data_IF_629105466590
#
_entry.id   IF_629105466590
#
_cell.length_a   1.000
_cell.length_b   1.000
_cell.length_c   1.000
_cell.angle_alpha   90.00
_cell.angle_beta   90.00
_cell.angle_gamma   90.00
#
_symmetry.space_group_name_H-M   'P 1'
#
loop_
_entity.id
_entity.type
_entity.pdbx_description
1 polymer ?
#
# COMPACT_ATOMS: atom_id res chain seq x y z
N UNK A 1 -9.50 15.65 1.09
CA UNK A 1 -8.78 14.54 0.69
C UNK A 1 -7.37 14.78 -0.28
N UNK A 2 -6.67 15.23 0.87
CA UNK A 2 -5.13 15.68 -0.06
C UNK A 2 -4.89 14.48 -0.86
N UNK A 3 -4.09 14.51 -2.09
CA UNK A 3 -3.56 13.58 -2.91
C UNK A 3 -2.21 13.36 -2.51
N UNK A 4 -2.44 12.43 -1.12
CA UNK A 4 -1.06 11.17 -0.87
C UNK A 4 -1.01 10.56 -2.01
N UNK A 5 -0.23 11.71 -3.11
CA UNK A 5 0.86 10.45 -3.85
C UNK A 5 1.39 9.62 -2.86
N UNK A 6 0.83 8.50 -3.45
CA UNK A 6 1.91 6.80 -2.93
C UNK A 6 2.83 7.37 -3.43
N UNK A 7 4.01 7.34 -3.32
CA UNK A 7 4.91 7.35 -4.08
C UNK A 7 5.37 5.83 -3.93
N UNK A 8 6.33 5.13 -4.45
CA UNK A 8 7.12 4.25 -4.52
C UNK A 8 7.46 3.77 -3.27
N UNK A 9 8.07 4.46 -2.34
CA UNK A 9 8.61 4.13 -1.11
C UNK A 9 7.87 3.96 -0.13
N UNK A 10 6.69 5.16 -0.37
CA UNK A 10 4.89 4.81 0.78
C UNK A 10 4.49 3.62 -0.29
N UNK A 11 4.05 3.23 -0.81
CA UNK A 11 4.03 1.76 -1.13
C UNK A 11 4.48 0.70 -1.01
N UNK A 12 5.87 0.52 -0.78
CA UNK A 12 6.47 -0.25 -0.18
C UNK A 12 6.70 -0.05 1.17
N UNK A 13 6.23 0.43 2.02
CA UNK A 13 5.93 0.68 3.70
C UNK A 13 4.67 0.10 3.57
N UNK A 14 3.59 0.51 2.84
CA UNK A 14 2.14 0.28 2.95
C UNK A 14 2.28 -1.08 2.67
N UNK A 15 2.90 -2.17 1.61
CA UNK A 15 2.85 -3.30 1.29
C UNK A 15 3.15 -4.08 3.11
N UNK A 16 4.63 -3.33 3.94
CA UNK A 16 4.45 -4.39 4.53
C UNK A 16 4.00 -4.02 5.94
N UNK A 17 3.24 -2.87 6.33
CA UNK A 17 2.12 -2.64 6.90
C UNK A 17 0.92 -3.68 7.10
N UNK A 18 0.59 -3.56 5.55
CA UNK A 18 -0.56 -4.27 5.17
C UNK A 18 -0.42 -5.70 5.40
N UNK A 19 0.51 -6.14 5.02
CA UNK A 19 1.42 -7.37 5.40
C UNK A 19 1.07 -8.06 7.15
N UNK A 20 1.76 -6.93 7.61
CA UNK A 20 1.19 -7.41 9.27
C UNK A 20 -0.06 -7.41 9.98
N UNK A 21 -0.49 -6.21 9.26
CA UNK A 21 -2.56 -6.27 9.86
C UNK A 21 -2.94 -7.93 9.32
N UNK A 22 -2.94 -7.89 8.21
CA UNK A 22 -3.43 -8.71 7.57
C UNK A 22 -3.07 -9.95 6.98
N UNK A 23 -2.34 -10.08 5.40
CA UNK A 23 -1.72 -11.76 5.15
C UNK A 23 -0.73 -10.84 4.25
N UNK A 24 0.29 -11.72 3.80
CA UNK A 24 1.33 -11.42 2.81
C UNK A 24 0.39 -11.86 1.78
N UNK A 25 -0.70 -12.47 1.34
CA UNK A 25 -1.46 -12.85 0.42
C UNK A 25 -2.29 -12.00 -0.31
N UNK A 26 -2.52 -10.59 0.57
CA UNK A 26 -4.03 -9.88 -0.03
C UNK A 26 -3.34 -9.78 -1.66
N UNK A 27 -4.03 -9.40 -2.29
CA UNK A 27 -3.60 -9.09 -3.58
C UNK A 27 -3.48 -7.92 -3.68
N UNK A 28 -3.85 -6.32 -2.54
CA UNK A 28 -3.25 -5.39 -2.56
C UNK A 28 -1.69 -5.37 -1.67
N UNK A 29 -1.59 -5.91 -1.30
CA UNK A 29 0.09 -6.43 -0.84
C UNK A 29 1.05 -7.24 -1.79
N UNK A 30 0.36 -7.95 -2.61
CA UNK A 30 1.46 -8.40 -3.34
C UNK A 30 1.25 -7.40 -4.84
N UNK A 31 0.40 -6.41 -5.17
CA UNK A 31 0.36 -5.55 -6.12
C UNK A 31 1.46 -4.32 -5.63
N UNK A 32 1.25 -4.18 -4.10
CA UNK A 32 2.35 -3.12 -3.89
C UNK A 32 3.76 -3.33 -3.90
N UNK A 33 3.95 -4.71 -3.69
CA UNK A 33 5.20 -5.36 -3.81
C UNK A 33 6.11 -5.10 -5.47
N UNK A 34 4.75 -5.91 -5.73
CA UNK A 34 4.87 -5.93 -7.31
C UNK A 34 5.44 -3.88 -7.76
N UNK A 35 4.67 -3.17 -7.56
CA UNK A 35 4.72 -2.11 -8.18
C UNK A 35 6.46 -1.34 -7.57
N UNK A 36 6.51 -1.67 -6.51
CA UNK A 36 8.31 -1.73 -6.01
C UNK A 36 9.05 -1.66 -6.37
N UNK A 37 9.10 -3.36 -7.05
CA UNK A 37 9.79 -3.70 -7.67
C UNK A 37 9.99 -3.60 -9.34
N UNK A 38 9.06 -3.64 -9.88
CA UNK A 38 8.87 -3.07 -11.05
C UNK A 38 9.26 -1.40 -11.66
N UNK A 39 8.55 -0.82 -10.88
CA UNK A 39 8.88 0.85 -10.79
C UNK A 39 7.61 1.09 -12.05
N UNK A 40 7.02 0.04 -12.72
CA UNK A 40 6.26 0.83 -13.93
C UNK A 40 4.63 1.60 -13.49
N UNK A 41 4.69 2.63 -14.28
CA UNK A 41 3.40 3.18 -13.87
C UNK A 41 1.88 2.56 -13.74
N UNK A 42 1.42 1.73 -14.43
CA UNK A 42 0.85 0.86 -14.66
C UNK A 42 0.85 -0.25 -13.76
N UNK A 43 1.84 -0.82 -12.94
CA UNK A 43 1.72 -1.47 -11.72
C UNK A 43 1.39 -0.38 -10.49
N UNK A 44 2.18 1.23 -10.59
CA UNK A 44 1.58 1.78 -9.38
C UNK A 44 0.11 2.42 -9.64
N UNK A 45 -0.47 2.09 -10.34
CA UNK A 45 -1.71 2.85 -10.78
C UNK A 45 -2.46 1.51 -10.10
N UNK A 46 -2.33 0.56 -10.38
CA UNK A 46 -3.20 -1.04 -9.91
C UNK A 46 -2.70 -0.88 -8.67
N UNK A 47 -2.13 -0.91 -8.02
CA UNK A 47 -1.25 -0.95 -6.69
C UNK A 47 -2.20 -0.08 -6.15
N UNK A 48 -2.36 0.94 -6.20
CA UNK A 48 -3.13 1.96 -5.92
C UNK A 48 -4.79 1.56 -5.76
N UNK A 49 -5.19 1.50 -6.93
CA UNK A 49 -6.58 0.92 -7.06
C UNK A 49 -7.18 -0.31 -6.04
N UNK A 50 -5.91 -1.04 -5.70
CA UNK A 50 -6.55 -2.43 -5.29
C UNK A 50 -5.98 -2.04 -3.36
N UNK A 51 -4.81 -1.05 -3.35
CA UNK A 51 -5.27 -0.14 -1.96
C UNK A 51 -6.26 0.21 -1.91
N UNK A 52 -7.15 1.53 -2.67
CA UNK A 52 -8.50 1.69 -2.23
C UNK A 52 -9.82 0.57 -2.12
N UNK A 53 -9.53 -0.42 -2.47
CA UNK A 53 -10.41 -1.18 -2.44
C UNK A 53 -10.51 -2.27 -1.31
N UNK A 54 -9.61 -2.23 -0.69
CA UNK A 54 -9.40 -3.24 0.84
C UNK A 54 -10.68 -2.20 1.60
N UNK A 55 -11.00 -3.36 2.73
CA UNK A 55 -11.64 -2.52 3.58
C UNK A 55 -10.91 -1.32 4.44
N UNK A 56 -11.67 -0.44 4.51
CA UNK A 56 -11.66 0.90 5.74
C UNK A 56 -10.79 0.60 6.93
N UNK A 57 -11.08 -0.11 7.52
CA UNK A 57 -10.31 -0.60 8.95
C UNK A 57 -9.00 -1.04 8.29
N UNK A 58 -8.67 -1.67 7.42
CA UNK A 58 -7.15 -2.38 7.10
C UNK A 58 -6.18 -1.06 6.64
N UNK A 59 -7.19 -0.25 5.54
CA UNK A 59 -6.44 1.27 4.72
C UNK A 59 -5.85 1.69 6.02
N UNK A 60 -6.86 2.20 7.30
CA UNK A 60 -6.45 3.57 7.99
C UNK A 60 -4.97 2.74 9.08
N UNK A 61 -5.33 1.52 9.23
CA UNK A 61 -4.40 0.93 10.13
C UNK A 61 -3.31 0.93 9.95
N UNK A 62 -2.84 0.66 8.03
CA UNK A 62 -1.57 0.34 7.28
C UNK A 62 -1.21 2.03 7.64
N UNK A 63 -2.08 3.24 7.34
CA UNK A 63 -1.73 4.11 7.16
C UNK A 63 -1.00 4.96 8.49
N UNK A 64 -1.94 4.61 9.51
CA UNK A 64 -1.40 5.23 11.13
C UNK A 64 0.16 4.55 11.14
N UNK A 65 0.17 3.18 11.06
CA UNK A 65 1.66 2.56 10.79
C UNK A 65 2.38 3.70 9.79
N UNK A 66 2.13 4.57 8.95
CA UNK A 66 2.95 5.22 8.82
C UNK A 66 3.00 6.55 9.28
N UNK A 67 2.54 6.82 9.89
CA UNK A 67 2.11 8.39 10.65
C UNK A 67 2.95 8.50 12.20
N UNK A 68 3.69 6.87 12.49
CA UNK A 68 4.53 7.00 13.26
C UNK A 68 5.95 7.13 13.00
N UNK A 69 5.98 7.93 12.96
CA UNK A 69 8.35 8.21 13.06
C UNK A 69 8.18 7.93 14.56
N UNK A 70 9.01 6.82 14.02
CA UNK A 70 10.06 6.81 15.57
C UNK A 70 11.03 8.06 15.57
#
# INVERSE_FOLDING_TARGET
MSELKIDIETMGRLARALAFIGSEGDPAVVALRAAVESEDPKDIKNARTLFMRINAGHRNAALAMLMDPD
#
